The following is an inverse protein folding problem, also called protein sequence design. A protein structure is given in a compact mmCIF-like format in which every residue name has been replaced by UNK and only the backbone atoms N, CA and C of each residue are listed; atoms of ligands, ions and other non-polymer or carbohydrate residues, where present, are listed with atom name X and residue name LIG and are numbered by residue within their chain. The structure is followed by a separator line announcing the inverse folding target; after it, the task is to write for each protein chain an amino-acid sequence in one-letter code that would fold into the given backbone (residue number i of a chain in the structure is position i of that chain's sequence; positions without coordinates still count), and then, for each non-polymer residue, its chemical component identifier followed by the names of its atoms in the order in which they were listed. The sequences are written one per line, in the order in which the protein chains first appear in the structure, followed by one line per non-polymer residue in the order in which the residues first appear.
data_IF_517131405474
#
_entry.id   IF_517131405474
#
_cell.length_a   1.000
_cell.length_b   1.000
_cell.length_c   1.000
_cell.angle_alpha   90.00
_cell.angle_beta   90.00
_cell.angle_gamma   90.00
#
_symmetry.space_group_name_H-M   'P 1'
#
loop_
_entity.id
_entity.type
_entity.pdbx_description
1 polymer ?
#
# COMPACT_ATOMS: atom_id res chain seq x y z
N UNK A 1 -74.71 -12.55 -26.02
CA UNK A 1 -74.43 -11.73 -25.74
C UNK A 1 -73.06 -11.16 -24.46
N UNK A 2 -72.60 -10.27 -24.55
CA UNK A 2 -71.18 -10.88 -24.04
C UNK A 2 -71.00 -9.75 -23.66
N UNK A 3 -69.97 -9.83 -22.35
CA UNK A 3 -68.95 -8.86 -21.58
C UNK A 3 -69.85 -7.46 -20.87
N UNK A 4 -69.56 -7.10 -19.51
CA UNK A 4 -67.95 -6.82 -18.85
C UNK A 4 -67.84 -6.86 -17.63
N UNK A 5 -67.01 -6.90 -17.34
CA UNK A 5 -66.23 -7.07 -15.87
C UNK A 5 -64.73 -6.42 -15.92
N UNK A 6 -64.38 -5.35 -15.53
CA UNK A 6 -63.22 -4.59 -15.64
C UNK A 6 -62.36 -4.78 -14.01
N UNK A 7 -61.48 -6.01 -14.49
CA UNK A 7 -60.96 -6.14 -13.18
C UNK A 7 -59.58 -4.84 -13.06
N UNK A 8 -58.95 -4.01 -12.47
CA UNK A 8 -58.15 -3.52 -12.52
C UNK A 8 -56.96 -4.36 -11.32
N UNK A 9 -55.81 -5.28 -11.94
CA UNK A 9 -55.19 -5.40 -10.77
C UNK A 9 -54.03 -4.29 -10.66
N UNK A 10 -53.96 -3.87 -10.12
CA UNK A 10 -52.74 -2.61 -9.87
C UNK A 10 -51.68 -3.44 -8.53
N UNK A 11 -50.76 -3.86 -9.62
CA UNK A 11 -49.38 -4.89 -9.07
C UNK A 11 -48.53 -3.62 -8.41
N UNK A 12 -48.57 -3.72 -7.29
CA UNK A 12 -47.72 -2.87 -7.05
C UNK A 12 -46.14 -3.58 -6.81
N UNK A 13 -45.73 -2.92 -7.93
CA UNK A 13 -44.00 -3.95 -8.14
C UNK A 13 -43.35 -2.73 -7.31
N UNK A 14 -42.91 -3.46 -5.94
CA UNK A 14 -41.86 -2.77 -4.76
C UNK A 14 -40.42 -2.94 -5.78
N UNK A 15 -40.07 -1.98 -6.08
CA UNK A 15 -38.39 -1.95 -6.53
C UNK A 15 -37.66 -1.87 -5.06
N UNK A 16 -37.58 -3.20 -4.70
CA UNK A 16 -36.48 -3.73 -3.79
C UNK A 16 -35.09 -3.43 -4.53
N UNK A 17 -34.86 -2.01 -4.10
CA UNK A 17 -33.34 -1.45 -4.64
C UNK A 17 -32.44 -1.96 -3.64
N UNK A 18 -32.15 -3.48 -3.99
CA UNK A 18 -30.40 -3.63 -2.74
C UNK A 18 -29.75 -3.15 -3.05
N UNK A 19 -29.28 -2.28 -2.43
CA UNK A 19 -28.64 -1.21 -2.00
C UNK A 19 -27.34 -2.27 -1.39
N UNK A 20 -26.65 -3.38 -2.38
CA UNK A 20 -25.37 -3.84 -1.98
C UNK A 20 -24.56 -2.87 -1.14
N UNK A 21 -24.35 -2.41 -0.33
CA UNK A 21 -23.37 -1.86 0.58
C UNK A 21 -21.91 -2.75 0.36
N UNK A 22 -21.34 -2.56 -0.51
CA UNK A 22 -20.02 -3.17 -0.69
C UNK A 22 -19.05 -2.64 0.52
N UNK A 23 -19.02 -2.97 1.79
CA UNK A 23 -18.17 -2.29 3.02
C UNK A 23 -16.66 -1.53 2.22
N UNK A 24 -16.88 -0.52 2.16
CA UNK A 24 -15.58 0.47 1.86
C UNK A 24 -14.70 0.25 2.30
N UNK A 25 -13.47 -0.21 2.16
CA UNK A 25 -11.94 -1.28 3.08
C UNK A 25 -11.79 0.40 3.75
N UNK A 26 -11.27 0.24 4.96
CA UNK A 26 -10.94 1.04 5.34
C UNK A 26 -9.11 1.53 5.71
N UNK A 27 -8.42 2.13 5.23
CA UNK A 27 -7.29 2.19 5.12
C UNK A 27 -6.22 3.08 6.37
N UNK A 28 -5.38 2.20 7.17
CA UNK A 28 -4.64 3.11 7.97
C UNK A 28 -3.71 2.83 7.21
N UNK A 29 -2.43 4.11 7.51
CA UNK A 29 -1.03 4.24 6.82
C UNK A 29 -0.10 4.69 8.40
N UNK A 30 0.82 4.31 7.95
CA UNK A 30 2.26 5.35 9.29
C UNK A 30 3.23 4.40 9.84
N UNK A 31 4.58 4.92 9.93
CA UNK A 31 5.26 4.20 10.26
C UNK A 31 5.97 3.33 11.65
N UNK A 32 6.37 2.30 11.35
CA UNK A 32 7.25 1.23 12.58
C UNK A 32 8.16 1.26 12.75
N UNK A 33 8.83 1.61 13.60
CA UNK A 33 10.54 1.98 13.89
C UNK A 33 11.50 0.74 13.90
N UNK A 34 11.80 -0.15 13.30
CA UNK A 34 12.96 -0.80 12.98
C UNK A 34 14.11 -0.82 13.52
N UNK A 35 14.37 -1.07 14.96
CA UNK A 35 15.59 -1.59 15.09
C UNK A 35 17.21 -1.20 13.85
N UNK A 36 16.60 -1.58 13.22
CA UNK A 36 18.12 -2.31 11.60
C UNK A 36 17.50 -1.84 10.50
N UNK A 37 16.56 -1.19 10.33
CA UNK A 37 16.07 -0.46 9.29
C UNK A 37 15.81 1.25 9.11
N UNK A 38 15.72 1.46 10.20
CA UNK A 38 14.67 2.93 10.01
C UNK A 38 13.18 2.45 9.97
N UNK A 39 12.90 3.60 10.22
CA UNK A 39 11.22 3.73 9.73
C UNK A 39 10.54 3.16 9.20
N UNK A 40 9.98 1.83 8.87
CA UNK A 40 9.62 1.06 8.00
C UNK A 40 7.72 1.77 7.70
N UNK A 41 7.78 2.21 6.65
CA UNK A 41 5.88 2.42 6.06
C UNK A 41 5.56 1.61 5.67
N UNK A 42 4.76 1.30 6.15
CA UNK A 42 3.27 0.69 6.07
C UNK A 42 1.58 0.54 6.43
N UNK A 43 0.64 -0.04 5.84
CA UNK A 43 -0.38 0.18 5.96
C UNK A 43 -1.72 -0.85 5.87
N UNK A 44 -2.26 -0.64 6.59
CA UNK A 44 -3.18 -1.79 7.38
C UNK A 44 -4.89 -1.64 6.89
N UNK A 45 -5.26 -2.65 5.38
CA UNK A 45 -6.63 -2.12 5.41
C UNK A 45 -7.79 -2.74 5.97
N UNK A 46 -8.95 -2.74 6.66
CA UNK A 46 -10.19 -3.57 7.59
C UNK A 46 -10.86 -3.58 6.42
N UNK A 47 -11.00 -4.86 6.00
CA UNK A 47 -12.07 -5.18 5.11
C UNK A 47 -13.29 -6.40 5.48
N UNK A 48 -14.22 -5.55 6.04
CA UNK A 48 -15.82 -6.87 5.88
C UNK A 48 -16.30 -7.51 4.76
N UNK A 49 -15.74 -8.56 4.69
CA UNK A 49 -16.44 -9.57 3.55
C UNK A 49 -17.43 -10.58 4.16
N UNK A 50 -17.98 -11.53 3.32
CA UNK A 50 -19.17 -11.86 3.04
C UNK A 50 -18.81 -13.02 4.62
N UNK A 51 -17.36 -13.54 4.30
CA UNK A 51 -17.07 -14.40 5.49
C UNK A 51 -16.03 -14.16 6.06
N UNK A 52 -16.27 -12.99 6.74
CA UNK A 52 -15.35 -12.24 7.56
C UNK A 52 -14.69 -10.80 7.59
N UNK A 53 -13.74 -10.39 8.80
CA UNK A 53 -13.46 -9.42 8.18
C UNK A 53 -12.10 -9.58 8.18
N UNK A 54 -10.96 -8.80 7.48
CA UNK A 54 -9.71 -9.25 7.18
C UNK A 54 -9.20 -8.05 7.32
N UNK A 55 -7.69 -8.33 7.63
CA UNK A 55 -6.58 -7.14 7.28
C UNK A 55 -5.72 -7.18 6.42
N UNK A 56 -5.84 -6.30 5.68
CA UNK A 56 -5.08 -6.30 3.86
C UNK A 56 -3.46 -5.63 4.68
N UNK A 57 -2.62 -6.39 4.27
CA UNK A 57 -1.18 -6.10 4.77
C UNK A 57 -0.34 -5.11 3.66
N UNK A 58 -0.09 -3.94 3.12
CA UNK A 58 0.83 -3.61 2.44
C UNK A 58 1.95 -2.80 2.94
N UNK A 59 3.33 -3.40 2.55
CA UNK A 59 4.37 -2.59 2.71
C UNK A 59 5.43 -2.35 1.81
N UNK A 60 5.15 -0.93 0.80
CA UNK A 60 5.93 -0.27 -0.27
C UNK A 60 7.25 -0.89 -0.41
N UNK A 61 8.06 -0.64 0.33
CA UNK A 61 9.67 -0.61 0.26
C UNK A 61 9.53 -2.28 -0.25
N UNK A 62 8.83 -3.19 0.43
CA UNK A 62 9.39 -4.51 0.68
C UNK A 62 8.54 -5.26 -0.47
N UNK A 63 7.32 -4.18 -1.83
CA UNK A 63 6.80 -5.04 -2.46
C UNK A 63 5.54 -6.13 -2.09
N UNK A 64 5.17 -5.54 -0.87
CA UNK A 64 4.02 -6.67 -0.36
C UNK A 64 2.73 -5.42 -0.66
N UNK A 65 1.81 -5.89 -1.25
CA UNK A 65 0.31 -5.01 -1.28
C UNK A 65 -0.58 -6.43 -1.50
N UNK A 66 -1.32 -5.55 -0.21
CA UNK A 66 -2.54 -5.86 -0.05
C UNK A 66 -2.82 -7.90 0.26
N UNK A 67 -2.11 -8.51 1.16
CA UNK A 67 -1.64 -9.26 1.86
C UNK A 67 -2.88 -9.45 2.51
N UNK A 68 -4.19 -10.35 2.02
CA UNK A 68 -5.04 -10.72 3.23
C UNK A 68 -4.84 -11.62 4.31
N UNK A 69 -4.94 -10.64 5.32
CA UNK A 69 -5.01 -11.43 6.96
C UNK A 69 -6.56 -11.89 7.54
N UNK A 70 -7.06 -13.47 7.61
CA UNK A 70 -7.84 -12.94 8.48
C UNK A 70 -8.18 -12.40 9.47
N UNK A 71 -9.36 -12.05 10.15
CA UNK A 71 -9.25 -11.33 11.50
C UNK A 71 -9.79 -11.81 12.26
N UNK A 72 -9.98 -12.01 13.69
CA UNK A 72 -10.75 -12.33 14.80
C UNK A 72 -11.35 -10.97 15.44
N UNK A 73 -12.68 -10.79 15.71
CA UNK A 73 -12.64 -9.89 16.66
C UNK A 73 -12.34 -10.58 18.37
N UNK A 74 -11.38 -10.38 19.33
CA UNK A 74 -11.44 -10.43 20.35
C UNK A 74 -12.22 -9.61 21.92
N UNK A 75 -12.01 -9.74 22.99
CA UNK A 75 -12.57 -8.94 23.90
C UNK A 75 -12.22 -7.42 23.97
N UNK A 76 -13.27 -6.75 23.81
CA UNK A 76 -13.51 -4.94 24.27
C UNK A 76 -12.84 -4.48 22.53
N UNK A 77 -13.13 -5.01 21.33
CA UNK A 77 -13.42 -4.88 19.77
C UNK A 77 -12.43 -4.84 19.31
N UNK A 78 -11.12 -5.38 19.81
CA UNK A 78 -9.64 -5.52 19.20
C UNK A 78 -9.99 -6.71 18.35
N UNK A 79 -8.75 -6.49 16.89
CA UNK A 79 -8.85 -7.47 15.74
C UNK A 79 -7.60 -8.05 15.96
N UNK A 80 -7.68 -9.30 15.98
CA UNK A 80 -6.00 -10.44 16.00
C UNK A 80 -6.09 -10.73 14.45
N UNK A 81 -4.74 -10.88 14.00
CA UNK A 81 -4.74 -11.32 12.73
C UNK A 81 -3.19 -11.46 12.85
N UNK A 82 -3.07 -13.00 11.99
CA UNK A 82 -2.07 -13.67 11.85
C UNK A 82 -1.31 -14.12 10.55
N UNK A 83 -0.04 -14.04 10.51
CA UNK A 83 0.88 -14.76 9.06
C UNK A 83 1.95 -15.69 9.50
N UNK A 84 1.69 -16.90 10.01
CA UNK A 84 1.91 -17.65 10.07
C UNK A 84 3.68 -17.89 9.44
N UNK A 85 3.33 -18.30 8.96
CA UNK A 85 4.37 -18.24 7.36
C UNK A 85 5.52 -17.45 7.87
N UNK A 86 5.23 -16.00 8.00
CA UNK A 86 6.14 -14.68 8.67
C UNK A 86 6.62 -15.06 10.05
N UNK A 87 6.26 -15.68 10.97
CA UNK A 87 5.76 -14.88 12.16
C UNK A 87 5.62 -13.86 12.31
N UNK A 88 4.62 -13.47 11.99
CA UNK A 88 3.69 -11.93 11.89
C UNK A 88 2.15 -12.44 12.68
N UNK A 89 2.31 -11.38 14.13
CA UNK A 89 0.46 -11.00 14.34
C UNK A 89 0.65 -9.68 14.34
N UNK A 90 -0.78 -9.09 14.60
CA UNK A 90 -1.12 -7.77 14.54
C UNK A 90 -2.29 -7.68 15.71
N UNK A 91 -2.68 -7.36 16.65
CA UNK A 91 -3.35 -6.79 17.97
C UNK A 91 -3.87 -5.38 17.69
N UNK A 92 -4.62 -5.29 16.95
CA UNK A 92 -5.00 -3.74 16.60
C UNK A 92 -6.52 -3.22 16.72
N UNK A 93 -6.67 -2.04 17.17
CA UNK A 93 -7.96 -1.39 17.13
C UNK A 93 -8.46 -0.28 16.66
N UNK A 94 -9.88 0.04 15.86
CA UNK A 94 -10.08 1.52 15.27
C UNK A 94 -10.27 2.02 16.27
N UNK A 95 -10.04 3.06 16.54
CA UNK A 95 -10.82 4.27 17.25
C UNK A 95 -12.30 4.73 17.12
N UNK A 96 -13.40 5.01 17.96
CA UNK A 96 -14.63 5.21 17.87
C UNK A 96 -15.14 5.98 16.38
N UNK A 97 -14.41 6.74 15.97
CA UNK A 97 -14.67 7.72 14.84
C UNK A 97 -13.98 7.09 13.53
N UNK A 98 -12.91 5.84 13.89
CA UNK A 98 -12.72 5.09 12.76
C UNK A 98 -11.11 5.98 11.85
N UNK A 99 -10.45 6.87 12.66
CA UNK A 99 -9.92 8.29 12.39
C UNK A 99 -8.17 7.48 11.98
N UNK A 100 -8.18 6.34 13.18
CA UNK A 100 -6.88 5.91 13.79
C UNK A 100 -7.39 4.19 13.96
N UNK A 101 -5.85 3.81 13.88
CA UNK A 101 -5.59 2.32 14.17
C UNK A 101 -4.57 1.73 15.60
N UNK A 102 -5.12 1.91 16.65
CA UNK A 102 -3.77 1.69 17.43
C UNK A 102 -3.73 -0.51 17.69
N UNK A 103 -2.35 -0.22 18.10
CA UNK A 103 -2.15 -1.70 18.68
C UNK A 103 -0.70 -1.92 18.88
N UNK A 104 -0.39 -3.61 18.31
CA UNK A 104 0.45 -4.00 18.71
C UNK A 104 1.06 -4.97 16.80
N UNK A 105 1.81 -4.50 16.33
CA UNK A 105 2.56 -5.61 15.80
C UNK A 105 3.89 -6.56 16.40
N UNK A 106 3.45 -7.79 16.22
CA UNK A 106 4.52 -8.70 16.66
C UNK A 106 5.43 -9.73 15.78
N UNK A 107 6.68 -9.14 15.15
CA UNK A 107 7.79 -10.07 14.38
C UNK A 107 8.82 -10.28 15.08
N UNK A 108 8.67 -11.22 16.14
CA UNK A 108 10.34 -11.70 17.04
C UNK A 108 10.20 -10.81 17.74
N UNK A 109 9.79 -9.26 18.07
CA UNK A 109 9.79 -8.05 18.49
C UNK A 109 8.73 -7.28 18.26
N UNK A 110 8.27 -6.47 19.13
CA UNK A 110 7.23 -5.98 19.61
C UNK A 110 7.25 -4.18 18.95
N UNK A 111 6.36 -4.10 18.05
CA UNK A 111 6.19 -2.84 17.37
C UNK A 111 4.67 -2.42 17.33
N UNK A 112 5.03 -1.14 17.90
CA UNK A 112 3.80 0.31 17.92
C UNK A 112 3.12 0.81 16.77
N UNK A 113 1.66 0.07 16.79
CA UNK A 113 0.62 0.75 15.73
C UNK A 113 0.28 1.55 16.05
N UNK A 114 0.27 3.14 15.81
CA UNK A 114 -0.47 4.51 15.86
C UNK A 114 -0.73 4.84 14.27
N UNK A 115 -1.72 4.02 13.22
CA UNK A 115 -1.75 4.48 11.86
C UNK A 115 -2.58 5.12 11.78
N UNK A 116 -2.96 6.02 10.94
CA UNK A 116 -4.15 7.73 10.83
C UNK A 116 -4.78 7.11 9.50
N UNK A 117 -5.84 6.92 9.24
CA UNK A 117 -7.00 6.61 7.96
C UNK A 117 -6.39 7.70 7.22
N UNK A 118 -6.54 6.72 6.22
CA UNK A 118 -6.75 7.81 4.52
C UNK A 118 -7.55 6.98 3.65
N UNK A 119 -7.89 8.03 2.68
CA UNK A 119 -9.03 7.67 1.68
C UNK A 119 -8.33 6.39 0.34
N UNK A 120 -6.99 7.06 0.08
CA UNK A 120 -6.55 6.23 -1.10
C UNK A 120 -4.61 6.13 -0.48
N UNK A 121 -4.27 4.71 -0.43
CA UNK A 121 -2.68 4.72 -0.77
C UNK A 121 -1.96 5.52 -1.16
N UNK A 122 -1.00 6.79 -1.07
CA UNK A 122 -0.73 6.92 -1.92
C UNK A 122 0.49 5.82 -2.92
N UNK A 123 0.30 5.83 -4.19
CA UNK A 123 1.47 4.77 -5.03
C UNK A 123 2.60 5.27 -4.65
N UNK A 124 3.92 4.65 -4.53
CA UNK A 124 4.94 5.17 -4.62
C UNK A 124 5.20 4.94 -6.34
N UNK A 125 5.39 5.90 -6.57
CA UNK A 125 5.51 5.94 -8.30
C UNK A 125 6.90 5.73 -8.48
N UNK A 126 7.46 4.62 -8.75
CA UNK A 126 9.32 4.36 -8.89
C UNK A 126 8.66 3.99 -10.63
N UNK A 127 8.79 5.00 -11.32
CA UNK A 127 9.29 4.41 -12.45
C UNK A 127 9.94 4.02 -12.93
N UNK A 128 10.35 2.86 -13.26
CA UNK A 128 11.60 1.89 -13.55
C UNK A 128 12.31 2.61 -14.97
N UNK A 129 11.87 3.21 -15.23
CA UNK A 129 12.92 4.25 -15.97
C UNK A 129 12.80 5.53 -15.46
N UNK A 130 13.80 6.69 -15.11
CA UNK A 130 13.02 7.88 -14.50
C UNK A 130 12.85 9.04 -15.96
N UNK A 131 12.19 9.28 -16.00
CA UNK A 131 11.70 10.54 -16.50
C UNK A 131 12.75 11.69 -16.72
N UNK A 132 13.46 12.47 -17.34
CA UNK A 132 13.34 13.79 -17.97
C UNK A 132 12.65 15.02 -17.14
N UNK A 133 13.34 15.79 -16.51
CA UNK A 133 14.65 16.26 -17.21
C UNK A 133 15.37 15.43 -15.68
N UNK A 134 16.31 15.04 -16.41
CA UNK A 134 17.71 14.15 -15.09
C UNK A 134 18.64 15.15 -13.95
N UNK A 135 18.38 15.02 -12.86
CA UNK A 135 19.59 15.64 -12.14
C UNK A 135 21.00 15.42 -12.13
N UNK A 136 21.01 15.24 -13.79
CA UNK A 136 22.71 15.80 -14.45
C UNK A 136 23.05 15.75 -15.74
N UNK A 137 24.12 16.18 -15.51
CA UNK A 137 24.57 16.28 -16.95
C UNK A 137 24.97 15.46 -17.64
N UNK A 138 24.83 14.74 -19.22
CA UNK A 138 26.14 13.54 -19.69
C UNK A 138 26.20 14.69 -21.15
N UNK A 139 27.88 13.45 -21.51
CA UNK A 139 28.49 14.13 -21.64
C UNK A 139 29.21 13.01 -22.78
N UNK A 140 29.34 12.82 -24.15
CA UNK A 140 30.08 11.72 -24.66
C UNK A 140 31.45 12.02 -24.33
N UNK A 141 32.25 11.01 -23.82
CA UNK A 141 34.21 11.44 -24.10
C UNK A 141 34.39 9.92 -24.68
N UNK A 142 35.45 10.36 -25.40
CA UNK A 142 36.62 9.98 -25.69
C UNK A 142 37.88 9.41 -24.78
N UNK A 143 38.31 8.69 -24.84
CA UNK A 143 39.93 8.19 -24.05
C UNK A 143 40.42 7.12 -24.58
N UNK A 144 41.88 7.51 -24.94
CA UNK A 144 42.68 6.93 -25.62
C UNK A 144 43.36 6.00 -24.45
N UNK A 145 43.82 4.68 -24.63
CA UNK A 145 44.53 3.64 -23.91
C UNK A 145 45.61 3.88 -24.41
N UNK A 146 46.73 3.49 -22.82
CA UNK A 146 48.10 3.67 -23.34
C UNK A 146 48.38 2.63 -24.49
N UNK A 147 47.46 1.31 -24.54
CA UNK A 147 47.98 0.71 -25.82
C UNK A 147 47.60 0.69 -26.87
N UNK A 148 47.25 1.81 -27.29
CA UNK A 148 46.66 2.91 -28.71
C UNK A 148 45.80 2.67 -29.07
N UNK A 149 44.65 2.19 -28.20
CA UNK A 149 42.85 1.94 -28.64
C UNK A 149 42.02 2.78 -27.98
N UNK A 150 41.06 3.37 -28.38
CA UNK A 150 40.08 4.36 -28.12
C UNK A 150 39.04 3.98 -27.09
N UNK A 151 38.53 4.07 -26.09
CA UNK A 151 37.26 3.93 -24.85
C UNK A 151 36.44 5.25 -25.58
N UNK A 152 35.50 4.70 -26.00
CA UNK A 152 33.96 5.55 -25.72
C UNK A 152 33.37 5.58 -24.18
N UNK A 153 32.66 6.36 -23.84
CA UNK A 153 31.83 6.53 -23.17
C UNK A 153 31.09 7.64 -22.59
N UNK A 154 30.16 7.46 -21.32
CA UNK A 154 28.76 8.64 -20.60
C UNK A 154 29.39 9.05 -19.49
N UNK A 155 29.88 10.42 -19.57
CA UNK A 155 30.46 10.71 -18.67
C UNK A 155 28.79 11.54 -18.03
N UNK A 156 28.89 11.13 -16.77
CA UNK A 156 27.54 12.02 -16.08
C UNK A 156 28.13 12.62 -14.66
N UNK A 157 27.52 13.95 -14.71
CA UNK A 157 28.04 15.13 -13.97
C UNK A 157 26.73 15.90 -12.80
N UNK A 158 26.86 15.16 -11.66
CA UNK A 158 25.48 15.64 -10.65
C UNK A 158 25.51 17.37 -10.68
N UNK A 159 24.64 17.50 -10.52
CA UNK A 159 24.68 18.97 -10.55
C UNK A 159 24.58 19.54 -9.28
N UNK A 160 25.24 20.57 -9.17
CA UNK A 160 25.54 21.88 -7.79
C UNK A 160 27.22 21.86 -7.04
N UNK A 161 27.76 22.21 -6.43
CA UNK A 161 29.25 22.31 -5.71
C UNK A 161 29.06 21.20 -5.01
N UNK A 162 30.24 20.63 -5.76
CA UNK A 162 30.75 19.23 -5.15
C UNK A 162 31.89 19.77 -3.73
N UNK A 163 32.60 18.45 -3.58
CA UNK A 163 32.78 17.25 -4.38
C UNK A 163 32.24 16.07 -4.47
N UNK A 164 31.99 15.85 -5.52
CA UNK A 164 31.40 14.78 -5.54
C UNK A 164 32.38 13.58 -6.13
N UNK A 165 32.12 11.92 -5.08
CA UNK A 165 32.31 10.98 -5.19
C UNK A 165 32.50 10.53 -6.45
N UNK A 166 34.15 10.04 -7.18
CA UNK A 166 34.06 9.42 -8.89
C UNK A 166 33.52 8.13 -8.37
N UNK A 167 33.04 7.54 -9.56
CA UNK A 167 32.76 5.99 -9.88
C UNK A 167 32.69 6.01 -11.64
N UNK A 168 33.45 4.28 -11.66
CA UNK A 168 33.82 4.08 -12.79
C UNK A 168 32.84 2.85 -12.64
N UNK A 169 32.14 2.66 -14.28
CA UNK A 169 31.39 1.49 -14.93
C UNK A 169 31.96 0.48 -16.07
N UNK A 170 32.53 -0.51 -16.14
CA UNK A 170 33.08 -1.20 -17.22
C UNK A 170 32.09 -2.27 -16.86
#
# INVERSE_FOLDING_TARGET
MVLRRISHCFIWLCLFVCTSVADEVRIYTGSIEVPTLGPLEMSLGVAEGNEGTYLLLTVPTQGTQDIPLKATFMQGGMLFAELPQAGLSFEVKENKDQSKLTGVMHQGLEFLIDFIRVEELSTLIRPQEPKAPFPYTEREVTVLHPDNFLLQGTLTIPEGKGPFPCAVMI
#
